data_IF_938441971052
#
_entry.id   IF_938441971052
#
_cell.length_a   1.000
_cell.length_b   1.000
_cell.length_c   1.000
_cell.angle_alpha   90.00
_cell.angle_beta   90.00
_cell.angle_gamma   90.00
#
_symmetry.space_group_name_H-M   'P 1'
#
loop_
_entity.id
_entity.type
_entity.pdbx_description
1 polymer ?
#
# COMPACT_ATOMS: atom_id res chain seq x y z
N UNK A 1 -13.50 66.71 -10.56
CA UNK A 1 -13.99 67.95 -9.63
C UNK A 1 -15.69 68.42 -9.48
N UNK A 2 -15.73 69.20 -8.53
CA UNK A 2 -17.36 69.08 -8.39
C UNK A 2 -17.62 70.74 -7.62
N UNK A 3 -18.41 71.54 -8.83
CA UNK A 3 -18.93 72.95 -8.77
C UNK A 3 -20.29 72.88 -7.95
N UNK A 4 -20.56 73.87 -7.56
CA UNK A 4 -21.87 74.20 -6.69
C UNK A 4 -21.97 75.44 -7.17
N UNK A 5 -23.01 75.62 -8.25
CA UNK A 5 -24.19 76.88 -8.09
C UNK A 5 -25.42 77.42 -7.67
N UNK A 6 -25.67 77.56 -6.47
CA UNK A 6 -26.60 77.77 -5.86
C UNK A 6 -27.49 76.26 -5.52
N UNK A 7 -28.46 75.92 -5.95
CA UNK A 7 -29.24 74.37 -5.67
C UNK A 7 -28.70 73.50 -7.00
N UNK A 8 -27.24 73.91 -7.90
CA UNK A 8 -27.04 73.04 -8.86
C UNK A 8 -26.13 72.39 -8.60
N UNK A 9 -25.59 71.25 -8.19
CA UNK A 9 -24.03 70.54 -8.68
C UNK A 9 -23.51 70.01 -10.02
N UNK A 10 -22.67 70.44 -10.46
CA UNK A 10 -21.73 70.10 -11.50
C UNK A 10 -20.74 69.25 -11.22
N UNK A 11 -20.70 67.99 -11.66
CA UNK A 11 -19.59 66.85 -11.78
C UNK A 11 -18.43 66.73 -13.31
N UNK A 12 -17.43 67.70 -13.03
CA UNK A 12 -16.49 66.92 -13.97
C UNK A 12 -15.52 65.83 -13.39
N UNK A 13 -16.26 64.35 -14.26
CA UNK A 13 -15.76 63.30 -14.15
C UNK A 13 -14.82 62.87 -15.25
N UNK A 14 -13.95 62.19 -15.44
CA UNK A 14 -12.92 61.48 -16.72
C UNK A 14 -14.00 60.87 -17.41
N UNK A 15 -13.16 61.13 -18.56
CA UNK A 15 -14.65 60.65 -19.50
C UNK A 15 -14.71 59.07 -19.14
N UNK A 16 -13.57 58.21 -18.64
CA UNK A 16 -13.39 56.90 -18.20
C UNK A 16 -14.74 56.62 -17.05
N UNK A 17 -14.72 58.05 -16.26
CA UNK A 17 -15.81 56.94 -15.07
C UNK A 17 -16.92 57.86 -15.88
N UNK A 18 -17.54 58.68 -16.44
CA UNK A 18 -18.32 59.12 -16.76
C UNK A 18 -19.15 58.38 -18.00
N UNK A 19 -18.23 57.39 -18.84
CA UNK A 19 -18.90 55.87 -19.65
C UNK A 19 -19.41 54.87 -18.88
N UNK A 20 -18.46 54.73 -17.31
CA UNK A 20 -19.28 53.89 -16.81
C UNK A 20 -20.29 53.93 -15.86
N UNK A 21 -20.62 54.97 -15.66
CA UNK A 21 -21.47 55.39 -14.96
C UNK A 21 -22.87 55.03 -15.43
N UNK A 22 -22.64 55.67 -16.87
CA UNK A 22 -23.82 55.88 -17.93
C UNK A 22 -24.32 54.18 -18.39
N UNK A 23 -23.43 53.19 -18.29
CA UNK A 23 -23.25 52.40 -18.96
C UNK A 23 -24.31 51.21 -17.79
N UNK A 24 -25.69 50.38 -18.38
CA UNK A 24 -26.41 49.89 -17.72
C UNK A 24 -25.65 48.50 -17.44
N UNK A 25 -24.93 48.02 -18.20
CA UNK A 25 -24.06 46.56 -17.91
C UNK A 25 -22.56 46.70 -17.32
N UNK A 26 -22.11 47.91 -16.50
CA UNK A 26 -20.99 47.93 -15.53
C UNK A 26 -21.32 47.15 -14.44
N UNK A 27 -20.14 46.42 -14.07
CA UNK A 27 -19.97 45.26 -12.83
C UNK A 27 -19.88 46.43 -11.56
N UNK A 28 -19.50 47.79 -11.70
CA UNK A 28 -19.51 48.53 -11.02
C UNK A 28 -21.07 49.43 -11.11
N UNK A 29 -21.43 49.79 -9.32
CA UNK A 29 -22.16 50.50 -8.75
C UNK A 29 -21.48 51.84 -7.97
N UNK A 30 -22.20 52.66 -8.92
CA UNK A 30 -21.81 54.47 -8.07
C UNK A 30 -22.82 54.91 -7.91
N UNK A 31 -22.91 55.65 -6.37
CA UNK A 31 -24.08 56.25 -5.45
C UNK A 31 -23.41 57.51 -5.31
N UNK A 32 -24.13 58.50 -5.31
CA UNK A 32 -23.82 59.91 -4.79
C UNK A 32 -25.51 60.27 -3.69
N UNK A 33 -24.84 60.69 -2.63
CA UNK A 33 -25.96 60.98 -1.95
C UNK A 33 -25.69 61.97 -1.04
N UNK A 34 -25.97 63.15 -0.78
CA UNK A 34 -26.28 64.46 0.34
C UNK A 34 -25.94 63.06 1.95
N UNK A 35 -25.74 63.89 3.21
CA UNK A 35 -25.54 63.52 4.14
C UNK A 35 -26.79 63.30 4.69
N UNK A 36 -27.82 64.18 4.51
CA UNK A 36 -29.59 63.90 4.92
C UNK A 36 -30.02 62.78 3.99
N UNK A 37 -28.73 61.75 3.48
CA UNK A 37 -29.41 60.94 3.29
C UNK A 37 -30.26 60.98 1.65
N UNK A 38 -30.40 62.27 0.96
CA UNK A 38 -30.76 62.36 -0.23
C UNK A 38 -30.24 62.29 -1.50
N UNK A 39 -30.27 61.35 -2.25
CA UNK A 39 -30.27 60.93 -3.17
C UNK A 39 -29.59 62.07 -4.54
N UNK A 40 -28.21 62.51 -4.58
CA UNK A 40 -28.00 63.07 -5.88
C UNK A 40 -27.93 62.90 -7.34
N UNK A 41 -27.55 61.13 -7.28
CA UNK A 41 -27.22 60.93 -8.45
C UNK A 41 -27.10 58.93 -8.47
N UNK A 42 -27.86 57.98 -8.91
CA UNK A 42 -27.02 56.74 -9.34
C UNK A 42 -26.85 56.06 -10.39
N UNK A 43 -25.87 55.34 -10.49
CA UNK A 43 -25.52 54.54 -11.51
C UNK A 43 -26.56 53.89 -12.39
N UNK A 44 -26.57 54.11 -14.21
CA UNK A 44 -27.74 53.21 -14.72
C UNK A 44 -27.53 52.09 -14.71
N UNK A 45 -26.30 51.13 -13.81
CA UNK A 45 -26.31 49.75 -13.23
C UNK A 45 -27.23 48.94 -12.09
N UNK A 46 -27.53 50.37 -11.60
CA UNK A 46 -28.26 49.87 -10.44
C UNK A 46 -29.92 49.86 -10.21
N UNK A 47 -30.67 48.55 -10.20
CA UNK A 47 -31.94 48.31 -10.18
C UNK A 47 -32.76 50.00 -9.42
N UNK A 48 -33.93 49.91 -10.19
CA UNK A 48 -34.33 50.86 -9.89
C UNK A 48 -35.60 51.37 -7.95
N UNK A 49 -35.67 49.72 -8.12
CA UNK A 49 -36.54 49.13 -7.22
C UNK A 49 -35.05 48.85 -5.62
N UNK A 50 -33.77 48.93 -5.91
CA UNK A 50 -32.83 48.52 -4.75
C UNK A 50 -32.63 49.62 -3.82
N UNK A 51 -32.24 49.44 -2.38
CA UNK A 51 -32.17 50.02 -1.20
C UNK A 51 -30.84 50.96 -1.77
N UNK A 52 -30.33 50.86 -3.09
CA UNK A 52 -29.15 51.27 -2.96
C UNK A 52 -27.85 50.84 -1.88
N UNK A 53 -26.97 51.63 -1.72
CA UNK A 53 -25.02 50.96 -1.57
C UNK A 53 -25.39 51.80 -0.15
N UNK A 54 -25.01 51.01 1.02
CA UNK A 54 -24.59 51.81 2.69
C UNK A 54 -23.85 52.96 2.27
N UNK A 55 -24.15 53.92 3.16
CA UNK A 55 -23.68 55.16 3.37
C UNK A 55 -22.09 54.75 4.74
N UNK A 56 -20.88 54.77 3.78
CA UNK A 56 -20.17 54.97 4.01
C UNK A 56 -18.90 55.91 4.20
N UNK A 57 -17.97 56.13 4.91
CA UNK A 57 -16.43 57.00 5.18
C UNK A 57 -16.64 58.04 4.85
N UNK A 58 -17.75 58.37 5.79
CA UNK A 58 -18.40 59.57 6.50
C UNK A 58 -17.30 60.57 7.36
N UNK A 59 -16.13 59.85 7.56
CA UNK A 59 -14.96 61.08 8.27
C UNK A 59 -13.92 60.49 7.73
N UNK A 60 -13.42 59.86 6.72
CA UNK A 60 -12.42 58.71 6.36
C UNK A 60 -12.94 58.22 5.07
N UNK A 61 -12.02 57.63 4.36
CA UNK A 61 -11.90 56.71 3.23
C UNK A 61 -12.30 55.37 3.87
N UNK A 62 -13.61 55.00 3.59
CA UNK A 62 -13.87 53.40 4.75
C UNK A 62 -14.50 52.45 3.23
N UNK A 63 -13.77 51.24 3.37
CA UNK A 63 -14.24 50.19 2.80
C UNK A 63 -15.22 48.79 3.07
N UNK A 64 -16.34 48.42 3.00
CA UNK A 64 -16.90 47.61 3.32
C UNK A 64 -17.50 46.81 2.95
N UNK A 65 -17.38 45.36 2.88
CA UNK A 65 -18.05 44.31 2.30
C UNK A 65 -19.62 44.24 2.59
N UNK A 66 -20.37 44.44 1.47
CA UNK A 66 -21.55 44.36 1.39
C UNK A 66 -22.35 43.44 0.09
N UNK A 67 -24.05 43.40 0.38
CA UNK A 67 -24.77 42.68 -0.50
C UNK A 67 -24.55 44.09 -1.50
N UNK A 68 -24.57 43.70 -3.00
CA UNK A 68 -24.65 44.56 -4.06
C UNK A 68 -26.34 44.44 -4.44
N UNK A 69 -26.66 45.44 -5.06
CA UNK A 69 -27.98 46.24 -5.20
C UNK A 69 -28.76 44.09 -6.58
N UNK A 70 -27.40 43.93 -7.08
CA UNK A 70 -27.61 42.86 -7.52
C UNK A 70 -28.20 41.10 -7.19
N UNK A 71 -27.75 41.34 -5.55
CA UNK A 71 -27.97 40.60 -4.71
C UNK A 71 -26.39 39.35 -4.86
N UNK A 72 -25.55 40.09 -5.28
CA UNK A 72 -23.78 39.29 -5.38
C UNK A 72 -23.24 40.16 -4.12
N UNK A 73 -22.58 38.93 -3.03
CA UNK A 73 -21.68 39.60 -2.50
C UNK A 73 -20.38 40.74 -3.11
N UNK A 74 -20.56 42.29 -2.78
CA UNK A 74 -19.10 43.02 -3.17
C UNK A 74 -18.92 43.74 -2.21
N UNK A 75 -18.18 44.50 -2.85
CA UNK A 75 -17.36 45.68 -1.79
C UNK A 75 -17.71 47.02 -2.09
N UNK A 76 -17.75 47.36 -1.13
CA UNK A 76 -18.02 49.09 -1.44
C UNK A 76 -17.34 49.79 -0.40
N UNK A 77 -16.63 50.84 -1.45
CA UNK A 77 -16.09 52.23 -1.11
C UNK A 77 -16.13 53.39 -0.76
N UNK A 78 -16.73 54.27 0.33
CA UNK A 78 -17.26 55.70 0.90
C UNK A 78 -16.19 56.12 1.21
N UNK A 79 -16.61 57.28 0.29
CA UNK A 79 -15.64 58.51 0.97
C UNK A 79 -16.68 60.05 0.80
N UNK A 80 -16.23 61.20 2.07
CA UNK A 80 -16.76 61.79 1.48
C UNK A 80 -16.06 63.17 1.50
N UNK A 81 -16.76 64.31 0.23
CA UNK A 81 -15.75 65.60 -0.19
C UNK A 81 -16.67 66.85 -0.28
N UNK A 82 -15.93 67.91 -0.20
CA UNK A 82 -16.94 69.06 -0.64
C UNK A 82 -16.48 69.19 -2.02
N UNK A 83 -17.31 70.51 -2.41
CA UNK A 83 -17.30 70.56 -4.18
C UNK A 83 -15.98 72.14 -3.78
N UNK A 84 -15.31 71.32 -5.03
CA UNK A 84 -13.80 72.41 -4.71
C UNK A 84 -14.32 74.07 -5.17
N UNK A 85 -15.40 73.93 -5.77
CA UNK A 85 -15.38 75.84 -5.90
C UNK A 85 -17.12 75.53 -5.79
N UNK A 86 -17.46 77.04 -4.99
CA UNK A 86 -18.89 77.41 -4.67
C UNK A 86 -19.02 78.97 -4.85
N UNK A 87 -20.31 79.19 -5.16
CA UNK A 87 -20.52 80.93 -5.06
C UNK A 87 -20.32 81.38 -3.95
N UNK A 88 -20.36 82.92 -3.95
CA UNK A 88 -19.68 83.89 -3.25
C UNK A 88 -21.29 83.64 -2.53
N UNK A 89 -21.47 83.11 -1.48
CA UNK A 89 -22.23 83.05 -0.51
C UNK A 89 -22.95 82.06 0.03
N UNK A 90 -22.83 81.07 -0.57
CA UNK A 90 -23.55 79.22 -0.54
C UNK A 90 -22.70 78.80 0.87
N UNK A 91 -23.73 77.96 1.47
CA UNK A 91 -22.90 76.80 2.40
C UNK A 91 -22.38 75.97 1.57
N UNK A 92 -21.14 75.21 1.69
CA UNK A 92 -20.43 74.26 0.76
C UNK A 92 -20.88 72.52 1.34
N UNK A 93 -22.09 71.98 0.57
CA UNK A 93 -22.72 71.13 1.03
C UNK A 93 -21.82 69.79 0.64
N UNK A 94 -21.72 69.02 2.13
CA UNK A 94 -20.86 67.35 1.45
C UNK A 94 -21.49 66.62 1.17
N UNK A 95 -21.05 65.72 0.21
CA UNK A 95 -21.27 64.99 -1.10
C UNK A 95 -20.50 63.80 -0.52
N UNK A 96 -21.57 62.89 -0.29
CA UNK A 96 -21.10 61.27 -0.45
C UNK A 96 -20.94 60.39 -1.33
N UNK A 97 -19.48 60.06 -1.69
CA UNK A 97 -19.24 59.00 -2.80
C UNK A 97 -19.63 57.17 -2.37
N UNK A 98 -20.16 56.76 -2.80
CA UNK A 98 -19.82 55.16 -2.54
C UNK A 98 -19.88 54.48 -3.84
N UNK A 99 -18.65 53.92 -3.86
CA UNK A 99 -18.37 52.88 -5.56
C UNK A 99 -18.24 51.37 -4.63
N UNK A 100 -19.30 50.51 -5.30
CA UNK A 100 -18.92 49.18 -4.95
C UNK A 100 -19.03 48.42 -6.39
N UNK A 101 -17.85 47.06 -6.45
CA UNK A 101 -17.64 46.22 -7.15
C UNK A 101 -17.50 44.91 -6.45
N UNK A 102 -18.24 44.28 -7.48
CA UNK A 102 -18.48 43.15 -7.50
C UNK A 102 -17.38 42.00 -7.10
N UNK A 103 -17.65 41.38 -6.02
CA UNK A 103 -16.07 40.03 -5.89
C UNK A 103 -16.54 39.39 -6.50
N UNK A 104 -16.38 38.99 -7.97
CA UNK A 104 -16.50 38.24 -8.86
C UNK A 104 -15.39 36.67 -8.55
N UNK A 105 -16.21 35.62 -8.15
CA UNK A 105 -15.91 34.10 -9.08
C UNK A 105 -14.83 33.18 -8.92
N UNK A 106 -13.29 34.21 -8.20
CA UNK A 106 -12.50 33.42 -8.33
C UNK A 106 -12.02 32.72 -7.18
N UNK A 107 -13.33 32.25 -6.24
CA UNK A 107 -13.44 31.05 -5.60
C UNK A 107 -13.69 29.86 -6.45
N UNK A 108 -14.67 30.23 -7.54
CA UNK A 108 -15.28 29.04 -8.39
C UNK A 108 -14.29 28.41 -9.12
N UNK A 109 -13.42 28.91 -9.63
CA UNK A 109 -11.71 28.37 -10.27
C UNK A 109 -11.63 27.56 -9.28
N UNK A 110 -10.68 28.02 -8.43
CA UNK A 110 -10.08 27.40 -6.98
C UNK A 110 -10.60 26.16 -6.68
N UNK A 111 -11.88 26.62 -6.64
CA UNK A 111 -13.01 25.10 -6.14
C UNK A 111 -12.67 24.36 -7.19
N UNK A 112 -12.62 24.12 -8.28
CA UNK A 112 -12.82 23.74 -10.22
C UNK A 112 -11.44 22.62 -9.56
N UNK A 113 -10.20 23.51 -9.20
CA UNK A 113 -8.97 23.61 -9.95
C UNK A 113 -8.59 21.99 -8.51
N UNK A 114 -8.81 22.57 -7.01
CA UNK A 114 -9.00 21.43 -5.96
C UNK A 114 -9.64 19.95 -6.26
N UNK A 115 -11.03 20.51 -6.69
CA UNK A 115 -11.72 19.30 -7.20
C UNK A 115 -11.13 18.34 -7.90
N UNK A 116 -10.55 18.97 -8.91
CA UNK A 116 -9.80 18.40 -10.36
C UNK A 116 -8.78 17.08 -10.04
N UNK A 117 -7.78 18.14 -8.55
CA UNK A 117 -6.64 17.57 -8.03
C UNK A 117 -7.45 17.16 -7.13
N UNK A 118 -8.16 16.80 -6.47
CA UNK A 118 -8.37 15.46 -5.55
C UNK A 118 -9.05 14.27 -6.11
N UNK A 119 -10.12 14.34 -7.47
CA UNK A 119 -10.82 13.63 -8.44
C UNK A 119 -9.50 12.55 -8.86
N UNK A 120 -8.37 13.58 -9.37
CA UNK A 120 -7.43 12.97 -10.12
C UNK A 120 -6.49 12.37 -9.59
N UNK A 121 -5.96 12.64 -8.74
CA UNK A 121 -5.21 12.26 -7.05
C UNK A 121 -6.26 11.00 -6.72
N UNK A 122 -7.30 10.71 -6.25
CA UNK A 122 -7.98 9.61 -6.21
C UNK A 122 -8.09 8.69 -7.09
N UNK A 123 -8.30 8.79 -8.18
CA UNK A 123 -8.00 7.79 -8.92
C UNK A 123 -6.99 7.02 -9.57
N UNK A 124 -5.87 8.08 -9.62
CA UNK A 124 -4.13 7.83 -9.28
C UNK A 124 -3.74 7.00 -8.18
N UNK A 125 -4.75 7.39 -6.96
CA UNK A 125 -4.45 6.08 -5.60
C UNK A 125 -4.53 5.06 -5.80
N UNK A 126 -6.14 5.09 -6.30
CA UNK A 126 -6.63 3.91 -6.33
C UNK A 126 -6.75 3.01 -7.11
N UNK A 127 -5.69 3.33 -8.76
CA UNK A 127 -5.15 2.37 -9.65
C UNK A 127 -3.69 1.96 -9.28
N UNK A 128 -3.07 2.78 -8.50
CA UNK A 128 -1.36 2.08 -7.69
C UNK A 128 -1.92 1.34 -6.75
N UNK A 129 -3.19 1.18 -6.31
CA UNK A 129 -3.46 0.43 -4.83
C UNK A 129 -3.79 -0.78 -5.17
N UNK A 130 -4.56 -0.82 -6.86
CA UNK A 130 -5.22 -1.69 -7.69
C UNK A 130 -4.17 -2.38 -8.23
N UNK A 131 -2.72 -2.07 -8.78
CA UNK A 131 -1.61 -2.76 -9.49
C UNK A 131 -0.93 -3.00 -8.32
N UNK A 132 -0.78 -2.67 -7.39
CA UNK A 132 0.43 -3.19 -5.60
C UNK A 132 -0.50 -4.48 -5.60
N UNK A 133 -1.73 -4.74 -5.29
CA UNK A 133 -2.80 -5.98 -5.06
C UNK A 133 -2.57 -6.98 -5.87
N UNK A 134 -2.56 -6.44 -7.67
CA UNK A 134 -2.33 -7.59 -9.05
C UNK A 134 -1.11 -7.92 -8.50
N UNK A 135 0.09 -7.20 -8.35
CA UNK A 135 1.25 -7.65 -8.10
C UNK A 135 1.96 -7.93 -7.17
N UNK A 136 1.48 -8.15 -6.15
CA UNK A 136 1.89 -8.90 -5.13
C UNK A 136 1.03 -10.11 -5.32
N UNK A 137 -0.19 -10.42 -5.53
CA UNK A 137 -1.49 -11.67 -6.01
C UNK A 137 -0.33 -12.47 -6.51
N UNK A 138 0.16 -11.98 -8.20
CA UNK A 138 0.97 -12.68 -8.67
C UNK A 138 2.65 -12.90 -8.43
N UNK A 139 3.10 -12.28 -7.62
CA UNK A 139 4.46 -12.87 -6.69
C UNK A 139 4.05 -13.61 -6.08
N UNK A 140 2.72 -13.94 -4.76
CA UNK A 140 2.68 -14.89 -4.08
C UNK A 140 2.22 -16.16 -5.02
N UNK A 141 1.84 -15.96 -6.05
CA UNK A 141 0.86 -17.79 -6.46
C UNK A 141 1.89 -18.69 -6.31
N UNK A 142 3.13 -18.47 -7.71
CA UNK A 142 3.99 -19.51 -6.89
C UNK A 142 4.28 -20.17 -6.14
N UNK A 143 4.11 -19.10 -5.23
CA UNK A 143 4.40 -19.62 -3.48
C UNK A 143 3.52 -20.85 -3.06
N UNK A 144 2.59 -20.31 -3.71
CA UNK A 144 1.26 -21.22 -3.41
C UNK A 144 0.96 -22.63 -3.62
N UNK A 145 1.71 -22.03 -5.13
CA UNK A 145 2.22 -24.02 -6.06
C UNK A 145 2.91 -24.71 -5.48
N UNK A 146 4.26 -23.75 -5.25
CA UNK A 146 5.12 -24.48 -4.22
C UNK A 146 4.41 -25.25 -2.75
N UNK A 147 4.31 -24.46 -1.94
CA UNK A 147 3.29 -24.86 -0.69
C UNK A 147 2.26 -26.22 -1.46
N UNK A 148 1.62 -26.34 -2.39
CA UNK A 148 0.97 -27.60 -2.61
C UNK A 148 1.78 -28.59 -2.72
N UNK A 149 2.72 -28.13 -3.73
CA UNK A 149 3.57 -29.21 -4.65
C UNK A 149 4.54 -29.77 -3.15
N UNK A 150 4.81 -29.44 -1.93
CA UNK A 150 5.78 -29.57 -1.06
C UNK A 150 4.79 -30.64 -0.35
N UNK A 151 3.34 -30.20 -0.02
CA UNK A 151 2.65 -30.87 0.98
C UNK A 151 2.11 -32.26 -0.16
N UNK A 152 1.80 -32.46 -1.16
CA UNK A 152 1.42 -33.52 -2.04
C UNK A 152 2.49 -34.70 -2.11
N UNK A 153 3.66 -34.01 -2.11
CA UNK A 153 5.05 -34.72 -2.42
C UNK A 153 5.44 -35.81 -1.81
N UNK A 154 5.20 -37.09 -2.07
CA UNK A 154 5.01 -38.84 -1.47
C UNK A 154 6.42 -38.97 -1.29
N UNK A 155 6.60 -39.40 0.28
CA UNK A 155 7.79 -39.48 1.57
C UNK A 155 8.30 -40.71 0.77
N UNK A 156 9.36 -40.84 0.46
CA UNK A 156 10.62 -42.08 -0.04
C UNK A 156 10.50 -42.51 -1.40
N UNK A 157 9.46 -41.89 -2.46
CA UNK A 157 9.70 -41.74 -3.83
C UNK A 157 10.63 -40.88 -4.44
N UNK A 158 10.84 -40.69 -5.71
CA UNK A 158 11.52 -39.61 -6.57
C UNK A 158 10.57 -38.46 -6.78
N UNK A 159 10.82 -37.48 -5.56
CA UNK A 159 10.32 -36.37 -5.87
C UNK A 159 10.56 -35.61 -6.78
N UNK A 160 9.99 -35.63 -8.12
CA UNK A 160 9.94 -34.22 -9.44
C UNK A 160 10.82 -33.19 -9.00
N UNK A 161 12.05 -32.65 -9.42
CA UNK A 161 12.14 -31.70 -9.52
C UNK A 161 11.51 -30.60 -9.41
N UNK A 162 11.02 -29.61 -7.62
CA UNK A 162 10.02 -28.74 -7.51
C UNK A 162 10.32 -27.43 -8.93
N UNK A 163 9.67 -27.75 -9.99
CA UNK A 163 9.93 -26.38 -11.01
C UNK A 163 9.01 -25.18 -11.14
N UNK A 164 9.38 -24.56 -10.64
CA UNK A 164 8.66 -23.03 -10.81
C UNK A 164 8.88 -22.43 -12.19
N UNK A 165 8.07 -22.93 -13.17
CA UNK A 165 7.78 -22.29 -14.64
C UNK A 165 6.97 -20.77 -14.13
N UNK A 166 8.00 -19.48 -13.79
CA UNK A 166 7.50 -18.13 -13.40
C UNK A 166 7.81 -17.77 -12.06
N UNK A 167 8.33 -18.30 -11.13
CA UNK A 167 9.04 -17.61 -9.84
C UNK A 167 9.95 -16.56 -10.09
N UNK A 168 9.44 -15.62 -9.23
CA UNK A 168 10.60 -14.65 -9.09
C UNK A 168 12.36 -15.00 -9.01
N UNK A 169 12.75 -14.23 -9.46
CA UNK A 169 14.36 -15.09 -9.18
C UNK A 169 14.82 -15.11 -7.65
N UNK A 170 14.29 -14.09 -7.25
CA UNK A 170 14.87 -14.12 -5.54
C UNK A 170 14.03 -15.53 -4.71
N UNK A 171 13.16 -16.71 -5.42
CA UNK A 171 13.00 -17.65 -5.32
C UNK A 171 13.48 -18.96 -5.38
N UNK A 172 14.44 -18.80 -6.93
CA UNK A 172 15.13 -19.86 -7.08
C UNK A 172 16.16 -20.63 -6.01
N UNK A 173 16.56 -19.51 -5.56
CA UNK A 173 17.85 -19.91 -4.37
C UNK A 173 17.19 -21.14 -3.74
N UNK A 174 16.01 -20.81 -3.23
CA UNK A 174 15.36 -21.13 -1.85
C UNK A 174 14.71 -22.77 -2.55
N UNK A 175 14.30 -22.58 -3.85
CA UNK A 175 13.75 -24.12 -4.10
C UNK A 175 15.22 -25.13 -4.45
N UNK A 176 16.01 -24.32 -5.11
CA UNK A 176 17.42 -25.00 -4.79
C UNK A 176 17.86 -25.78 -3.43
N UNK A 177 17.88 -25.18 -2.56
CA UNK A 177 18.27 -25.67 -1.56
C UNK A 177 17.14 -26.84 -1.03
N UNK A 178 15.71 -26.52 -1.20
CA UNK A 178 14.78 -27.38 -0.66
C UNK A 178 14.78 -28.79 -1.53
N UNK A 179 15.21 -28.84 -3.31
CA UNK A 179 15.62 -29.68 -3.60
C UNK A 179 17.04 -30.52 -3.69
N UNK A 180 17.91 -29.79 -2.87
CA UNK A 180 18.72 -30.39 -2.59
C UNK A 180 18.81 -31.50 -1.15
N UNK A 181 18.11 -30.34 -0.30
CA UNK A 181 17.30 -30.98 0.88
C UNK A 181 16.64 -32.12 0.61
N UNK A 182 15.71 -32.24 0.05
CA UNK A 182 14.95 -33.57 -0.66
C UNK A 182 15.75 -34.57 -1.11
N UNK A 183 16.44 -34.40 -1.97
CA UNK A 183 17.37 -34.95 -2.45
C UNK A 183 18.31 -35.58 -1.31
N UNK A 184 19.05 -35.76 -0.23
CA UNK A 184 19.44 -35.93 0.77
C UNK A 184 18.53 -36.86 1.62
N UNK A 185 17.64 -36.30 1.91
CA UNK A 185 16.09 -37.14 2.57
C UNK A 185 16.33 -38.36 1.99
N UNK A 186 16.00 -38.44 0.75
CA UNK A 186 15.25 -39.62 -0.43
C UNK A 186 16.68 -40.32 -0.55
N UNK A 187 18.01 -40.06 -0.25
CA UNK A 187 19.13 -41.12 -0.23
C UNK A 187 19.18 -41.39 1.02
N UNK A 188 19.21 -40.65 1.93
CA UNK A 188 19.33 -41.46 3.85
C UNK A 188 18.16 -42.56 3.48
N UNK A 189 17.05 -42.39 3.19
CA UNK A 189 15.56 -43.33 3.36
C UNK A 189 15.77 -44.50 2.58
N UNK A 190 16.46 -44.43 1.26
CA UNK A 190 16.88 -45.34 0.40
C UNK A 190 18.39 -46.31 1.31
N UNK A 191 19.19 -45.58 1.81
CA UNK A 191 20.81 -46.54 2.90
C UNK A 191 19.73 -46.95 3.70
N UNK A 192 19.08 -46.66 4.34
CA UNK A 192 18.02 -47.07 6.05
C UNK A 192 17.18 -48.48 5.04
N UNK A 193 16.75 -47.93 4.61
CA UNK A 193 16.04 -49.67 3.45
C UNK A 193 16.41 -50.91 3.33
N UNK A 194 18.23 -50.22 2.41
CA UNK A 194 18.71 -51.35 2.42
C UNK A 194 19.37 -51.96 3.15
N UNK A 195 20.12 -51.07 4.28
CA UNK A 195 20.64 -51.63 5.57
C UNK A 195 19.92 -52.37 6.02
N UNK A 196 18.41 -52.08 6.14
CA UNK A 196 17.31 -53.08 7.61
C UNK A 196 16.94 -54.15 6.22
N UNK A 197 16.90 -54.48 5.39
CA UNK A 197 16.82 -55.62 3.91
C UNK A 197 18.08 -56.62 4.12
N UNK A 198 19.21 -55.91 4.28
CA UNK A 198 20.55 -56.54 4.46
C UNK A 198 20.96 -57.30 5.65
N UNK A 199 20.79 -56.85 6.82
CA UNK A 199 20.82 -57.01 8.29
C UNK A 199 19.55 -58.20 8.19
N UNK A 200 17.98 -58.01 7.76
CA UNK A 200 17.13 -58.89 7.89
C UNK A 200 17.59 -60.08 6.98
N UNK A 201 18.24 -59.95 6.10
CA UNK A 201 18.88 -61.44 5.23
C UNK A 201 20.18 -61.82 5.59
N UNK A 202 20.93 -61.24 6.49
CA UNK A 202 22.40 -61.54 7.13
C UNK A 202 21.55 -62.32 8.37
N UNK A 203 20.48 -61.99 9.21
CA UNK A 203 20.40 -62.85 10.69
C UNK A 203 19.38 -63.63 9.81
N UNK A 204 18.64 -63.91 9.17
CA UNK A 204 17.59 -65.01 8.36
C UNK A 204 18.35 -66.19 8.41
N UNK A 205 19.76 -65.90 7.83
CA UNK A 205 20.31 -67.00 7.15
C UNK A 205 20.57 -68.43 8.65
N UNK A 206 21.63 -67.56 9.83
CA UNK A 206 22.21 -68.40 10.96
C UNK A 206 20.63 -68.46 11.71
N UNK A 207 19.44 -68.03 11.57
CA UNK A 207 18.29 -68.02 12.61
C UNK A 207 17.97 -69.80 11.84
N UNK A 208 18.09 -69.90 10.38
CA UNK A 208 17.61 -70.91 9.69
C UNK A 208 18.43 -72.25 10.06
N UNK A 209 19.93 -72.12 10.12
CA UNK A 209 20.81 -72.69 10.69
C UNK A 209 20.70 -73.40 12.38
N UNK A 210 20.13 -72.15 12.73
CA UNK A 210 20.21 -72.95 14.32
C UNK A 210 18.77 -73.88 14.61
N UNK A 211 17.78 -73.40 13.74
CA UNK A 211 16.50 -73.70 14.00
C UNK A 211 16.94 -75.72 13.40
N UNK A 212 17.45 -75.46 12.38
CA UNK A 212 18.12 -77.34 11.56
C UNK A 212 18.29 -77.72 12.21
N UNK A 213 19.40 -77.29 13.32
CA UNK A 213 20.30 -78.03 14.20
C UNK A 213 19.38 -78.42 15.65
N UNK A 214 18.38 -77.42 16.01
CA UNK A 214 17.40 -77.92 16.91
C UNK A 214 15.98 -79.09 16.53
N UNK A 215 16.00 -78.71 15.36
CA UNK A 215 15.15 -79.78 14.44
C UNK A 215 15.51 -81.34 14.58
N UNK A 216 17.10 -81.37 14.21
CA UNK A 216 17.62 -82.53 14.22
C UNK A 216 17.91 -83.03 15.13
N UNK A 217 17.98 -82.55 16.53
CA UNK A 217 18.39 -82.82 18.24
C UNK A 217 17.22 -83.31 18.10
N UNK A 218 15.83 -82.47 18.28
CA UNK A 218 14.24 -83.15 18.68
C UNK A 218 13.80 -84.81 17.76
N UNK A 219 14.40 -84.71 16.45
CA UNK A 219 14.23 -85.71 15.75
C UNK A 219 15.17 -87.55 16.28
N UNK A 220 16.45 -87.38 16.58
CA UNK A 220 17.17 -88.18 16.80
C UNK A 220 17.18 -88.74 18.01
N UNK A 221 16.44 -88.35 18.76
CA UNK A 221 16.09 -88.70 20.34
C UNK A 221 17.22 -88.78 21.62
N UNK A 222 17.07 -88.84 22.64
CA UNK A 222 18.20 -88.83 23.46
C UNK A 222 19.70 -89.60 23.66
N UNK A 223 20.59 -89.08 23.07
CA UNK A 223 21.97 -90.27 23.22
C UNK A 223 22.93 -89.04 23.29
N UNK A 224 23.13 -88.99 24.44
CA UNK A 224 24.61 -87.90 25.22
C UNK A 224 25.87 -87.45 24.16
N UNK A 225 26.04 -88.34 23.21
CA UNK A 225 27.41 -87.87 22.57
C UNK A 225 27.00 -87.11 21.57
N UNK A 226 25.60 -87.56 20.92
CA UNK A 226 25.52 -86.40 19.71
C UNK A 226 24.97 -85.72 20.23
N UNK A 227 24.20 -85.66 21.38
CA UNK A 227 23.80 -84.23 22.17
C UNK A 227 24.86 -83.28 22.18
N UNK A 228 26.04 -83.66 22.33
CA UNK A 228 27.19 -83.00 22.84
C UNK A 228 27.67 -82.00 21.61
N UNK A 229 27.37 -83.06 20.25
CA UNK A 229 27.79 -82.28 19.03
C UNK A 229 26.99 -81.06 18.82
N UNK A 230 26.13 -81.86 18.82
CA UNK A 230 24.54 -80.92 18.36
C UNK A 230 24.73 -79.32 19.20
N UNK A 231 25.01 -79.53 20.72
CA UNK A 231 24.98 -77.90 21.47
C UNK A 231 26.22 -77.13 21.31
N UNK A 232 27.47 -78.10 20.45
CA UNK A 232 28.53 -77.42 19.56
C UNK A 232 28.12 -76.62 18.36
N UNK A 233 27.48 -77.12 17.61
CA UNK A 233 27.19 -76.56 16.59
C UNK A 233 25.89 -75.35 16.48
N UNK A 234 25.20 -75.76 17.79
CA UNK A 234 24.14 -74.34 18.17
C UNK A 234 24.67 -73.47 19.00
N UNK A 235 26.07 -73.58 19.78
CA UNK A 235 27.20 -72.72 19.76
C UNK A 235 27.63 -71.74 18.87
N UNK A 236 28.30 -72.33 18.14
CA UNK A 236 28.88 -72.12 17.04
C UNK A 236 27.71 -70.84 15.85
N UNK A 237 26.28 -71.35 15.17
CA UNK A 237 25.31 -70.44 14.68
C UNK A 237 25.47 -69.65 15.92
N UNK A 238 25.45 -69.52 17.00
CA UNK A 238 24.81 -68.44 18.26
C UNK A 238 25.89 -67.44 17.83
N UNK A 239 27.58 -67.99 18.13
CA UNK A 239 28.71 -67.06 17.88
C UNK A 239 28.94 -65.95 16.33
N UNK A 240 27.94 -66.65 15.48
CA UNK A 240 28.11 -65.95 14.20
C UNK A 240 27.41 -65.38 14.38
N UNK A 241 25.65 -65.53 14.74
CA UNK A 241 24.93 -64.48 15.14
C UNK A 241 25.42 -63.37 15.82
N UNK A 242 26.07 -63.29 16.75
CA UNK A 242 26.79 -62.29 17.84
C UNK A 242 27.66 -61.26 16.94
N UNK A 243 28.60 -62.44 15.69
CA UNK A 243 29.51 -61.53 15.13
C UNK A 243 28.75 -60.74 14.02
N UNK A 244 28.31 -61.06 13.42
CA UNK A 244 27.00 -60.21 12.40
C UNK A 244 26.26 -58.81 13.14
N UNK A 245 25.98 -59.21 14.19
CA UNK A 245 25.05 -58.02 15.02
C UNK A 245 26.29 -56.70 15.15
N UNK A 246 27.11 -57.42 15.74
CA UNK A 246 28.58 -56.41 15.87
C UNK A 246 28.58 -55.62 14.89
N UNK A 247 28.87 -56.64 13.88
CA UNK A 247 29.26 -56.13 12.31
C UNK A 247 27.87 -54.98 11.86
N UNK A 248 26.76 -55.08 12.14
CA UNK A 248 25.56 -53.95 12.09
C UNK A 248 25.82 -52.91 12.78
N UNK A 249 26.29 -52.96 14.29
CA UNK A 249 26.46 -51.88 15.18
C UNK A 249 27.32 -51.17 14.37
N UNK A 250 28.91 -51.73 14.48
CA UNK A 250 29.54 -50.63 13.12
C UNK A 250 28.94 -49.92 12.73
N UNK A 251 28.56 -50.59 11.97
CA UNK A 251 28.26 -49.76 10.35
C UNK A 251 26.96 -48.99 10.57
N UNK A 252 26.03 -49.13 11.51
CA UNK A 252 25.20 -47.68 12.15
C UNK A 252 25.85 -47.01 12.24
N UNK A 253 27.06 -47.34 13.39
CA UNK A 253 28.27 -45.77 13.84
C UNK A 253 28.42 -45.10 13.08
N UNK A 254 29.33 -45.92 11.83
CA UNK A 254 30.14 -45.42 10.88
C UNK A 254 28.85 -44.42 9.85
N UNK A 255 27.90 -44.87 9.89
CA UNK A 255 26.65 -44.46 9.03
C UNK A 255 25.97 -43.14 9.80
N UNK A 256 25.77 -43.41 10.88
CA UNK A 256 25.61 -41.86 11.92
C UNK A 256 26.92 -41.05 11.96
N UNK A 257 28.02 -41.14 11.46
CA UNK A 257 29.10 -39.98 11.28
C UNK A 257 29.37 -39.83 12.98
N UNK A 258 28.87 -40.65 13.93
CA UNK A 258 29.54 -41.15 15.31
C UNK A 258 31.05 -41.70 15.52
N UNK A 259 31.20 -42.82 14.46
CA UNK A 259 32.93 -42.77 14.23
C UNK A 259 33.44 -42.26 12.88
N UNK A 260 34.73 -41.42 12.95
CA UNK A 260 35.65 -41.22 12.17
C UNK A 260 36.86 -42.23 12.05
N UNK A 261 36.22 -42.97 10.90
CA UNK A 261 37.63 -43.87 10.50
C UNK A 261 39.02 -43.21 10.19
N UNK A 262 40.10 -43.00 11.45
CA UNK A 262 41.21 -42.40 10.61
C UNK A 262 42.24 -43.89 10.53
N UNK A 263 42.67 -43.53 8.72
CA UNK A 263 42.84 -44.58 7.98
C UNK A 263 44.85 -44.04 8.60
N UNK A 264 45.68 -45.00 8.85
CA UNK A 264 46.90 -44.77 9.00
C UNK A 264 47.54 -45.68 8.29
N UNK A 265 48.79 -45.56 7.51
CA UNK A 265 49.55 -46.54 6.47
C UNK A 265 49.55 -47.81 6.88
N UNK A 266 49.39 -48.51 6.28
CA UNK A 266 50.21 -49.84 6.72
C UNK A 266 51.45 -50.64 6.46
N UNK A 267 51.96 -50.33 7.86
CA UNK A 267 53.70 -50.84 7.50
C UNK A 267 54.08 -52.00 6.76
#
# INVERSE_FOLDING_TARGET
SCVQHGNRLSFKLPETAWRRIHDPEDPEFFQFRFLDGREVFRSYSMPENSPGLPMLGLESTEARDCLLPNGNPGRALGTCFFPAEFDEGDEPVKINLVVAHQRGDQNEALARLRQLIFTSGSIAALLLLGATLLIVRQLLRPLATLTRQIGDAPIGEEVGEFALAGAPLELQPVVGRLNGLMARVSAALENERQFTSNAAHELRNPLAGLRSQVELALERGRDPEQDEETFVKVLEVQRQMGGAVENLLVLARLDSGTERIEMAPVD
#
